data_IF_937060408348
#
_entry.id   IF_937060408348
#
_cell.length_a   1.000
_cell.length_b   1.000
_cell.length_c   1.000
_cell.angle_alpha   90.00
_cell.angle_beta   90.00
_cell.angle_gamma   90.00
#
_symmetry.space_group_name_H-M   'P 1'
#
loop_
_entity.id
_entity.type
_entity.pdbx_description
1 polymer ?
#
# COMPACT_ATOMS: atom_id res chain seq x y z
N UNK A 1 -6.11 -22.35 17.62
CA UNK A 1 -5.17 -21.03 17.71
C UNK A 1 -5.40 -20.29 17.00
N UNK A 2 -5.77 -18.98 17.32
CA UNK A 2 -5.90 -17.91 16.99
C UNK A 2 -5.37 -17.25 15.91
N UNK A 3 -5.71 -17.33 14.66
CA UNK A 3 -5.16 -17.11 12.99
C UNK A 3 -4.02 -16.01 13.17
N UNK A 4 -3.05 -15.81 13.34
CA UNK A 4 -1.86 -15.05 12.68
C UNK A 4 -2.74 -14.04 11.42
N UNK A 5 -2.77 -12.68 11.64
CA UNK A 5 -3.06 -12.19 10.52
C UNK A 5 -2.53 -11.95 9.99
N UNK A 6 -2.55 -11.94 8.38
CA UNK A 6 -1.77 -11.94 7.16
C UNK A 6 -0.37 -11.06 7.62
N UNK A 7 0.62 -11.73 7.27
CA UNK A 7 2.32 -11.38 7.05
C UNK A 7 2.68 -10.42 6.10
N UNK A 8 2.66 -9.38 6.49
CA UNK A 8 2.90 -8.16 5.53
C UNK A 8 4.40 -7.68 5.30
N UNK A 9 5.17 -7.60 4.14
CA UNK A 9 6.78 -7.81 3.27
C UNK A 9 6.74 -6.40 3.15
N UNK A 10 7.78 -5.62 3.68
CA UNK A 10 7.88 -4.32 2.73
C UNK A 10 9.18 -4.34 2.29
N UNK A 11 8.86 -3.85 0.95
CA UNK A 11 10.13 -3.34 0.27
C UNK A 11 10.24 -2.15 -0.29
N UNK A 12 11.47 -1.49 0.63
CA UNK A 12 12.05 -0.55 0.74
C UNK A 12 13.54 -0.18 0.11
N UNK A 13 13.59 1.14 -0.53
CA UNK A 13 15.01 1.19 -0.67
C UNK A 13 14.99 2.48 -2.05
N UNK A 14 16.22 2.74 -2.13
CA UNK A 14 16.25 3.88 -3.39
C UNK A 14 15.69 3.02 -4.92
N UNK A 15 15.28 4.69 -5.80
CA UNK A 15 15.21 4.04 -7.02
C UNK A 15 16.61 2.97 -7.86
N UNK A 16 16.19 2.28 -8.47
CA UNK A 16 16.70 1.44 -9.53
C UNK A 16 17.46 0.09 -8.58
N UNK A 17 17.39 -0.21 -7.74
CA UNK A 17 18.03 -1.25 -6.88
C UNK A 17 17.11 -2.46 -7.35
N UNK A 18 16.32 -2.83 -8.35
CA UNK A 18 15.96 -4.02 -7.81
C UNK A 18 14.57 -4.30 -6.78
N UNK A 19 14.09 -3.08 -6.22
CA UNK A 19 13.06 -3.55 -5.53
C UNK A 19 11.93 -4.33 -5.55
N UNK A 20 11.14 -3.57 -7.23
CA UNK A 20 9.81 -4.51 -7.54
C UNK A 20 10.71 -5.60 -7.94
N UNK A 21 11.76 -5.77 -8.29
CA UNK A 21 11.40 -7.47 -9.10
C UNK A 21 11.83 -8.33 -8.21
N UNK A 22 12.49 -7.96 -6.90
CA UNK A 22 12.33 -8.94 -5.63
C UNK A 22 11.22 -9.49 -5.00
N UNK A 23 10.46 -7.87 -4.97
CA UNK A 23 9.25 -7.95 -4.41
C UNK A 23 8.52 -9.18 -5.07
N UNK A 24 8.02 -8.96 -6.45
CA UNK A 24 7.44 -10.10 -7.74
C UNK A 24 8.03 -11.43 -7.15
N UNK A 25 8.93 -11.92 -7.20
CA UNK A 25 9.86 -12.99 -7.08
C UNK A 25 9.26 -13.44 -5.94
N UNK A 26 9.53 -12.74 -4.87
CA UNK A 26 9.11 -13.38 -3.24
C UNK A 26 7.32 -13.68 -3.13
N UNK A 27 6.77 -13.00 -3.89
CA UNK A 27 5.28 -12.96 -4.20
C UNK A 27 5.33 -14.19 -5.02
N UNK A 28 5.86 -14.78 -5.85
CA UNK A 28 5.59 -15.95 -6.85
C UNK A 28 6.22 -17.00 -5.91
N UNK A 29 6.95 -16.76 -5.07
CA UNK A 29 7.60 -17.77 -4.27
C UNK A 29 6.68 -18.16 -3.00
N UNK A 30 6.15 -17.66 -2.75
CA UNK A 30 5.38 -17.47 -1.49
C UNK A 30 3.81 -18.36 -2.21
N UNK A 31 3.41 -17.81 -3.28
CA UNK A 31 2.14 -18.69 -3.82
C UNK A 31 2.57 -19.98 -4.07
N UNK A 32 3.44 -20.31 -4.54
CA UNK A 32 4.61 -21.70 -4.95
C UNK A 32 4.46 -22.79 -3.27
N UNK A 33 4.85 -22.10 -2.43
CA UNK A 33 4.79 -22.28 -0.77
C UNK A 33 3.23 -22.73 -0.49
N UNK A 34 2.34 -22.47 -1.38
CA UNK A 34 0.88 -22.37 -0.95
C UNK A 34 -0.05 -21.28 -0.10
N UNK A 35 0.75 -20.60 -0.11
CA UNK A 35 0.40 -19.06 0.40
C UNK A 35 -0.85 -18.40 -0.90
N UNK A 36 -1.76 -18.06 0.08
CA UNK A 36 -2.45 -16.85 -0.81
C UNK A 36 -1.55 -15.43 -0.49
N UNK A 37 -1.17 -14.76 -1.69
CA UNK A 37 -0.30 -14.22 -1.48
C UNK A 37 -0.72 -12.83 -2.45
N UNK A 38 -0.44 -12.12 -1.91
CA UNK A 38 -0.88 -10.36 -2.61
C UNK A 38 0.61 -9.49 -2.77
N UNK A 39 0.78 -9.42 -4.25
CA UNK A 39 1.83 -8.45 -4.18
C UNK A 39 1.32 -6.56 -4.73
N UNK A 40 0.94 -5.81 -3.85
CA UNK A 40 0.97 -4.29 -4.09
C UNK A 40 2.07 -3.66 -4.79
N UNK A 41 2.19 -2.55 -5.57
CA UNK A 41 3.11 -1.63 -5.68
C UNK A 41 2.53 -0.64 -5.13
N UNK A 42 3.03 0.82 -4.48
CA UNK A 42 2.73 1.75 -4.37
C UNK A 42 3.67 2.77 -5.41
N UNK A 43 4.21 1.87 -6.58
CA UNK A 43 5.14 3.03 -7.12
C UNK A 43 4.23 3.33 -8.66
N UNK A 44 4.10 4.85 -8.97
CA UNK A 44 3.65 5.06 -10.28
C UNK A 44 4.23 4.58 -11.60
N UNK A 45 5.45 4.19 -11.61
CA UNK A 45 6.29 3.55 -12.82
C UNK A 45 5.71 2.47 -13.27
N UNK A 46 4.42 2.01 -12.47
CA UNK A 46 3.70 0.30 -13.55
C UNK A 46 4.67 -0.87 -13.67
N UNK A 47 6.24 -0.67 -12.80
CA UNK A 47 7.00 -1.82 -13.32
C UNK A 47 6.73 -2.96 -12.62
N UNK A 48 5.93 -2.89 -12.25
CA UNK A 48 5.27 -4.56 -11.10
C UNK A 48 4.56 -5.22 -12.55
N UNK A 49 3.18 -4.11 -12.79
CA UNK A 49 2.61 -4.87 -14.06
C UNK A 49 3.95 -5.50 -15.11
N UNK A 50 4.99 -5.01 -15.41
CA UNK A 50 6.27 -5.08 -16.80
C UNK A 50 6.75 -6.25 -16.13
N UNK A 51 6.90 -6.46 -14.61
CA UNK A 51 7.40 -7.81 -14.33
C UNK A 51 6.90 -9.04 -14.17
N UNK A 52 5.48 -8.93 -14.05
CA UNK A 52 4.33 -9.51 -13.79
C UNK A 52 4.19 -9.96 -15.50
N UNK A 53 4.35 -9.25 -16.36
CA UNK A 53 3.77 -9.47 -17.88
C UNK A 53 2.29 -9.62 -18.29
N UNK A 54 1.53 -8.97 -16.92
CA UNK A 54 -0.03 -8.47 -16.86
C UNK A 54 -0.37 -7.42 -16.65
N UNK A 55 -1.09 -6.56 -17.23
CA UNK A 55 -1.93 -5.45 -17.02
C UNK A 55 -2.60 -5.80 -15.37
N UNK A 56 -2.16 -4.60 -14.45
CA UNK A 56 -2.31 -4.63 -13.18
C UNK A 56 -3.42 -3.20 -13.31
N UNK A 57 -4.06 -3.33 -12.24
CA UNK A 57 -4.87 -2.19 -12.08
C UNK A 57 -5.68 -1.91 -10.31
N UNK A 58 -6.54 -1.11 -9.83
CA UNK A 58 -6.70 -0.55 -9.21
C UNK A 58 -6.86 -1.67 -7.80
N UNK A 59 -7.91 -2.46 -8.02
CA UNK A 59 -7.95 -3.67 -7.45
C UNK A 59 -7.62 -5.08 -7.99
N UNK A 60 -7.30 -5.65 -6.96
CA UNK A 60 -6.55 -7.17 -7.23
C UNK A 60 -6.71 -7.89 -8.24
N UNK A 61 -5.95 -8.26 -9.40
CA UNK A 61 -5.96 -9.32 -10.14
C UNK A 61 -5.56 -10.51 -9.93
N UNK A 62 -5.74 -11.58 -10.45
CA UNK A 62 -5.25 -12.86 -10.30
C UNK A 62 -4.07 -12.99 -11.33
N UNK A 63 -3.07 -13.09 -10.87
CA UNK A 63 -1.63 -13.36 -11.54
C UNK A 63 -1.55 -14.94 -11.66
N UNK A 64 -1.31 -15.19 -10.74
CA UNK A 64 -1.15 -17.30 -11.13
C UNK A 64 -1.87 -17.65 -10.25
N UNK A 65 -2.08 -19.42 -9.65
CA UNK A 65 -2.53 -19.86 -8.34
C UNK A 65 -1.67 -19.32 -7.24
N UNK A 66 -2.87 -18.96 -6.71
CA UNK A 66 -2.78 -18.38 -5.21
C UNK A 66 -1.96 -16.73 -5.36
N UNK A 67 -1.91 -16.38 -6.46
CA UNK A 67 -1.20 -15.12 -6.57
C UNK A 67 -2.16 -14.21 -6.58
N UNK A 68 -2.05 -12.89 -6.62
CA UNK A 68 -2.70 -11.92 -6.83
C UNK A 68 -1.52 -10.31 -6.76
N UNK A 69 -2.23 -9.69 -8.11
CA UNK A 69 -1.28 -8.32 -8.03
C UNK A 69 -1.99 -6.88 -8.06
N UNK A 70 -1.70 -5.87 -7.60
CA UNK A 70 -2.36 -4.85 -7.51
C UNK A 70 -2.04 -3.88 -7.79
N UNK A 71 -1.85 -2.49 -8.21
CA UNK A 71 -1.46 -1.20 -8.74
C UNK A 71 -2.42 0.05 -7.81
N UNK A 72 -1.67 0.75 -7.07
CA UNK A 72 -2.38 1.65 -6.49
C UNK A 72 -2.53 2.74 -7.01
N UNK A 73 -3.90 3.32 -7.77
CA UNK A 73 -3.92 4.29 -8.55
C UNK A 73 -4.46 5.15 -7.40
N UNK A 74 -3.78 5.91 -6.66
CA UNK A 74 -3.88 7.42 -5.37
C UNK A 74 -5.22 8.16 -5.72
N UNK A 75 -5.21 8.48 -7.09
CA UNK A 75 -6.52 9.52 -7.34
C UNK A 75 -7.60 8.46 -7.38
N UNK A 76 -7.51 7.37 -7.40
CA UNK A 76 -8.77 6.69 -7.80
C UNK A 76 -9.01 6.07 -5.99
N UNK A 77 -8.21 5.80 -5.34
CA UNK A 77 -7.99 5.80 -3.59
C UNK A 77 -8.44 6.91 -2.81
N UNK A 78 -7.70 7.61 -3.16
CA UNK A 78 -8.49 9.51 -3.08
C UNK A 78 -9.66 9.44 -2.90
N UNK A 79 -10.00 9.04 -4.03
CA UNK A 79 -11.94 9.39 -4.47
C UNK A 79 -12.68 8.55 -3.46
N UNK A 80 -12.14 7.45 -3.58
CA UNK A 80 -12.81 5.82 -2.78
C UNK A 80 -12.95 6.18 -1.24
N UNK A 81 -11.52 6.83 -0.76
CA UNK A 81 -11.28 6.82 0.98
C UNK A 81 -11.27 8.46 1.12
N UNK A 82 -11.64 9.48 0.43
CA UNK A 82 -11.08 11.10 1.25
C UNK A 82 -12.06 11.35 2.13
N UNK A 83 -13.06 10.32 2.94
CA UNK A 83 -13.78 10.80 4.34
C UNK A 83 -13.01 10.05 4.93
N UNK A 84 -12.06 9.05 4.85
CA UNK A 84 -11.40 8.52 5.79
C UNK A 84 -9.42 9.38 6.09
N UNK A 85 -9.64 9.52 4.46
CA UNK A 85 -8.68 10.40 4.66
C UNK A 85 -8.14 12.11 5.73
N UNK A 86 -9.57 12.75 5.13
CA UNK A 86 -9.90 13.66 6.07
C UNK A 86 -9.86 13.53 7.55
N UNK A 87 -10.45 12.66 7.88
CA UNK A 87 -10.29 11.87 9.52
C UNK A 87 -9.28 11.88 9.98
N UNK A 88 -8.16 11.08 9.32
CA UNK A 88 -6.90 10.59 9.79
C UNK A 88 -6.49 12.17 10.13
N UNK A 89 -6.24 13.06 8.93
CA UNK A 89 -5.33 14.09 8.76
C UNK A 89 -6.12 14.95 9.83
N UNK A 90 -7.51 15.20 10.32
CA UNK A 90 -7.73 16.14 11.17
C UNK A 90 -7.48 15.93 12.54
N UNK A 91 -7.22 14.45 12.20
CA UNK A 91 -6.56 13.92 13.68
C UNK A 91 -5.33 14.12 14.16
N UNK A 92 -4.40 13.95 12.98
CA UNK A 92 -3.34 14.35 12.90
C UNK A 92 -2.32 16.29 13.16
N UNK A 93 -3.36 16.52 12.60
CA UNK A 93 -3.50 18.31 13.19
C UNK A 93 -3.95 18.78 13.92
N UNK A 94 -4.84 17.80 15.11
CA UNK A 94 -5.51 18.02 16.14
C UNK A 94 -4.13 17.85 17.26
N UNK A 95 -3.63 16.53 17.02
CA UNK A 95 -2.30 16.30 17.66
C UNK A 95 -1.12 17.22 17.78
N UNK A 96 -1.09 17.92 16.07
CA UNK A 96 -0.37 18.88 16.40
C UNK A 96 -0.56 20.53 17.11
N UNK A 97 -1.66 20.31 17.43
CA UNK A 97 -1.94 21.57 18.04
C UNK A 97 -2.77 22.87 17.01
N UNK A 98 -3.08 22.58 15.46
CA UNK A 98 -2.94 22.72 14.50
C UNK A 98 -4.46 23.35 14.08
N UNK A 99 -5.01 24.32 14.74
CA UNK A 99 -6.80 24.58 14.40
C UNK A 99 -7.11 24.95 13.39
N UNK A 100 -8.18 23.83 12.89
CA UNK A 100 -8.55 23.38 11.55
C UNK A 100 -8.85 24.69 10.67
N UNK A 101 -8.24 24.61 9.29
CA UNK A 101 -9.32 25.53 7.65
C UNK A 101 -8.05 24.60 6.71
N UNK A 102 -8.38 23.81 6.41
CA UNK A 102 -8.00 23.18 5.18
C UNK A 102 -9.41 22.02 4.89
N UNK A 103 -10.59 22.31 4.92
CA UNK A 103 -11.43 21.47 3.90
C UNK A 103 -11.66 21.37 2.86
N UNK A 104 -11.15 22.52 2.27
CA UNK A 104 -11.45 22.81 0.77
C UNK A 104 -10.31 22.61 -0.17
N UNK A 105 -8.64 23.02 0.86
CA UNK A 105 -7.43 22.97 0.11
C UNK A 105 -6.94 21.28 0.11
N UNK A 106 -7.13 20.37 0.85
CA UNK A 106 -6.41 19.45 1.19
C UNK A 106 -6.54 18.28 0.10
N UNK A 107 -6.39 18.62 -1.30
CA UNK A 107 -6.46 17.92 -2.48
C UNK A 107 -4.93 17.59 -2.82
N UNK A 108 -4.16 18.58 -2.09
CA UNK A 108 -2.57 19.44 -2.52
C UNK A 108 -1.96 18.81 -1.60
N UNK A 109 -1.92 18.20 -0.34
CA UNK A 109 -0.99 17.92 0.72
C UNK A 109 -0.05 17.34 0.35
N UNK A 110 1.12 16.98 0.69
CA UNK A 110 2.10 16.43 0.65
C UNK A 110 2.14 15.42 1.37
N UNK A 111 2.15 13.91 0.96
CA UNK A 111 2.15 13.18 1.93
C UNK A 111 0.77 12.24 1.63
N UNK A 112 -0.22 12.76 0.81
CA UNK A 112 -1.27 11.56 0.33
C UNK A 112 -1.76 10.84 0.18
N UNK A 113 -0.50 10.54 -1.28
CA UNK A 113 -0.18 9.29 -1.98
C UNK A 113 0.10 8.37 -0.75
N UNK A 114 1.24 8.86 -0.04
CA UNK A 114 2.10 7.25 1.13
C UNK A 114 0.50 7.10 1.94
N UNK A 115 -0.50 8.17 1.95
CA UNK A 115 -1.49 7.71 3.50
C UNK A 115 -2.35 6.77 2.24
N UNK A 116 -2.90 7.32 1.17
CA UNK A 116 -3.55 6.32 0.70
C UNK A 116 -3.33 4.96 0.91
N UNK A 117 -2.02 4.87 0.07
CA UNK A 117 -1.23 3.35 -0.21
C UNK A 117 -1.39 2.93 1.22
N UNK A 118 -0.88 3.84 2.38
CA UNK A 118 -1.05 3.03 3.78
C UNK A 118 -2.48 2.09 4.32
N UNK A 119 -3.93 3.60 3.89
CA UNK A 119 -5.19 2.87 3.71
C UNK A 119 -5.38 1.41 3.23
N UNK A 120 -4.69 1.30 2.30
CA UNK A 120 -5.14 0.57 0.93
C UNK A 120 -4.75 -1.00 1.19
N UNK A 121 -3.46 -0.65 1.94
CA UNK A 121 -3.06 -1.90 3.17
C UNK A 121 -3.20 -2.25 4.20
N UNK A 122 -3.99 -1.46 4.65
CA UNK A 122 -4.57 -2.03 6.39
C UNK A 122 -5.81 -2.47 5.91
N UNK A 123 -7.06 -1.70 5.19
CA UNK A 123 -7.83 -2.57 4.39
C UNK A 123 -7.84 -4.00 3.92
N UNK A 124 -6.55 -4.70 3.02
CA UNK A 124 -6.24 -5.67 2.31
C UNK A 124 -5.74 -6.53 3.51
N UNK A 125 -5.60 -6.16 4.55
CA UNK A 125 -5.18 -6.79 5.64
C UNK A 125 -6.25 -7.33 6.62
N UNK A 126 -7.50 -6.04 6.73
CA UNK A 126 -8.67 -6.46 7.78
C UNK A 126 -9.45 -7.75 6.71
N UNK A 127 -9.73 -7.17 5.36
CA UNK A 127 -9.86 -8.32 4.85
C UNK A 127 -10.27 -9.74 4.90
N UNK A 128 -8.90 -9.68 5.47
CA UNK A 128 -8.14 -10.98 5.86
C UNK A 128 -8.26 -12.43 4.63
N UNK A 129 -7.92 -12.27 3.42
CA UNK A 129 -8.21 -12.77 1.93
C UNK A 129 -7.09 -13.36 1.83
N UNK A 130 -5.85 -12.93 2.14
CA UNK A 130 -4.17 -13.01 2.05
C UNK A 130 -3.80 -13.63 3.09
N UNK A 131 -2.90 -14.81 3.08
CA UNK A 131 -1.67 -14.93 4.31
C UNK A 131 -0.69 -14.38 4.19
N UNK A 132 -0.67 -13.49 3.02
CA UNK A 132 0.90 -13.07 2.75
C UNK A 132 0.55 -11.45 2.00
N UNK A 133 1.81 -10.54 2.45
CA UNK A 133 0.95 -9.45 1.72
C UNK A 133 2.03 -8.49 1.47
N UNK A 134 2.93 -8.29 -0.02
CA UNK A 134 3.92 -8.18 -0.26
C UNK A 134 3.99 -6.57 -0.95
N UNK A 135 4.97 -5.28 -0.39
CA UNK A 135 4.16 -3.88 -0.47
C UNK A 135 5.80 -3.91 -1.01
N UNK A 136 5.77 -3.33 -2.88
CA UNK A 136 6.50 -2.98 -3.37
C UNK A 136 6.47 -1.14 -3.07
N UNK A 137 6.85 -0.43 -2.41
CA UNK A 137 7.00 0.91 -2.51
C UNK A 137 7.88 1.31 -3.06
N UNK A 138 7.56 2.69 -3.56
CA UNK A 138 7.99 3.53 -4.16
C UNK A 138 9.26 4.58 -3.43
N UNK A 139 10.67 5.08 -4.02
CA UNK A 139 11.25 5.24 -3.64
C UNK A 139 11.59 6.43 -2.15
N UNK A 140 10.38 6.96 -1.83
CA UNK A 140 10.44 7.89 -0.86
C UNK A 140 10.28 7.36 0.43
N UNK A 141 11.94 7.89 1.40
CA UNK A 141 11.61 8.02 2.84
C UNK A 141 10.49 8.14 3.81
N UNK A 142 9.62 8.88 3.11
CA UNK A 142 8.23 9.48 4.14
C UNK A 142 7.43 8.39 4.04
N UNK A 143 7.26 7.27 3.29
CA UNK A 143 6.21 6.00 3.82
C UNK A 143 6.42 5.43 4.99
N UNK A 144 7.87 5.28 5.16
CA UNK A 144 8.68 4.92 6.47
C UNK A 144 7.89 5.92 7.84
N UNK A 145 7.87 7.07 7.55
CA UNK A 145 7.81 8.12 9.05
C UNK A 145 6.34 7.82 9.14
N UNK A 146 5.21 7.56 8.17
CA UNK A 146 4.17 6.88 8.62
C UNK A 146 3.69 5.99 9.27
N UNK A 147 4.74 4.56 9.44
CA UNK A 147 4.71 4.23 10.30
C UNK A 147 5.02 4.28 11.94
N UNK A 148 5.90 5.24 12.07
CA UNK A 148 6.24 6.12 13.05
C UNK A 148 5.94 7.00 14.28
N UNK A 149 4.02 6.90 13.57
CA UNK A 149 3.27 7.26 14.40
C UNK A 149 2.84 6.83 15.75
N UNK A 150 2.78 7.34 16.56
CA UNK A 150 2.55 7.02 17.83
C UNK A 150 1.00 6.14 18.28
N UNK A 151 1.22 4.67 18.58
CA UNK A 151 -0.17 4.32 18.49
C UNK A 151 -1.09 4.95 19.47
N UNK A 152 -2.18 5.65 19.37
CA UNK A 152 -3.54 6.11 20.04
C UNK A 152 -3.22 5.34 21.34
#
# INVERSE_FOLDING_TARGET
MAGQGPRILLYTGKGGVGKTSVAAATALRCADLGRRTLVISTDAAHSLADCLDLPLGPEPVQVADRLWGQEIDVLHQMEKYWRTVQQYLAALLAWKGIDGLLAEEASVLPGMDELAALLQIVKVYDDGEHDVIIVDCAPTGETLRLLSLPEA
#
